data_IF_549061787042
#
_entry.id   IF_549061787042
#
_cell.length_a   1.000
_cell.length_b   1.000
_cell.length_c   1.000
_cell.angle_alpha   90.00
_cell.angle_beta   90.00
_cell.angle_gamma   90.00
#
_symmetry.space_group_name_H-M   'P 1'
#
loop_
_entity.id
_entity.type
_entity.pdbx_description
1 polymer ?
#
# COMPACT_ATOMS: atom_id res chain seq x y z
N UNK A 1 19.76 -41.51 13.23
CA UNK A 1 18.54 -40.73 11.69
C UNK A 1 17.56 -41.90 12.04
N UNK A 2 17.18 -43.22 12.02
CA UNK A 2 16.31 -44.06 11.13
C UNK A 2 15.19 -43.70 12.38
N UNK A 3 15.10 -43.15 13.15
CA UNK A 3 13.62 -43.13 14.28
C UNK A 3 13.30 -41.46 13.74
N UNK A 4 14.06 -40.69 13.39
CA UNK A 4 13.62 -39.09 12.62
C UNK A 4 12.91 -39.45 11.25
N UNK A 5 13.50 -40.35 10.36
CA UNK A 5 13.02 -41.01 9.36
C UNK A 5 11.58 -41.60 9.32
N UNK A 6 11.70 -42.12 10.33
CA UNK A 6 10.24 -43.05 10.47
C UNK A 6 9.39 -42.17 11.10
N UNK A 7 9.49 -40.99 12.19
CA UNK A 7 8.59 -39.99 12.47
C UNK A 7 8.17 -39.19 11.09
N UNK A 8 9.08 -38.38 10.31
CA UNK A 8 8.94 -37.60 9.18
C UNK A 8 7.69 -38.64 8.29
N UNK A 9 8.01 -39.54 7.92
CA UNK A 9 7.24 -40.53 7.18
C UNK A 9 5.50 -40.45 7.80
N UNK A 10 5.54 -40.56 9.15
CA UNK A 10 4.17 -41.20 9.67
C UNK A 10 3.83 -40.11 9.36
N UNK A 11 4.46 -38.75 9.90
CA UNK A 11 3.45 -36.70 9.87
C UNK A 11 3.30 -36.95 8.25
N UNK A 12 4.21 -37.28 7.15
CA UNK A 12 3.86 -37.13 5.63
C UNK A 12 2.38 -38.17 5.13
N UNK A 13 2.32 -39.52 5.94
CA UNK A 13 1.07 -39.78 5.99
C UNK A 13 -0.04 -39.62 6.81
N UNK A 14 0.14 -38.94 7.61
CA UNK A 14 -0.84 -38.43 7.91
C UNK A 14 -1.55 -37.22 7.54
N UNK A 15 -0.41 -36.37 7.24
CA UNK A 15 -1.18 -35.24 6.33
C UNK A 15 -1.37 -35.38 4.79
N UNK A 16 -1.10 -35.99 4.40
CA UNK A 16 -1.62 -37.60 3.12
C UNK A 16 -3.40 -37.83 3.32
N UNK A 17 -3.21 -38.51 4.22
CA UNK A 17 -4.35 -38.80 4.33
C UNK A 17 -5.48 -37.69 5.15
N UNK A 18 -5.18 -36.75 5.80
CA UNK A 18 -5.72 -35.73 6.00
C UNK A 18 -5.99 -34.60 4.88
N UNK A 19 -5.40 -34.29 4.01
CA UNK A 19 -5.31 -33.72 2.81
C UNK A 19 -6.54 -34.69 2.48
N UNK A 20 -6.36 -36.01 1.40
CA UNK A 20 -7.13 -36.59 1.00
C UNK A 20 -8.46 -36.39 1.34
N UNK A 21 -9.09 -36.22 2.69
CA UNK A 21 -10.29 -36.27 3.59
C UNK A 21 -11.03 -35.27 3.04
N UNK A 22 -9.85 -34.02 3.17
CA UNK A 22 -10.25 -32.60 3.13
C UNK A 22 -10.77 -32.29 1.58
N UNK A 23 -10.32 -33.29 0.40
CA UNK A 23 -10.27 -32.50 -0.94
C UNK A 23 -11.80 -33.30 -0.94
N UNK A 24 -12.61 -34.50 -0.32
CA UNK A 24 -13.76 -34.61 -0.83
C UNK A 24 -14.46 -33.83 -0.22
N UNK A 25 -14.54 -32.87 0.83
CA UNK A 25 -15.10 -31.74 0.88
C UNK A 25 -15.07 -30.71 0.30
N UNK A 26 -14.13 -30.68 -0.62
CA UNK A 26 -13.85 -29.08 -1.86
C UNK A 26 -15.26 -29.57 -2.67
N UNK A 27 -16.03 -28.61 -2.55
CA UNK A 27 -17.13 -27.80 -2.87
C UNK A 27 -16.30 -27.59 -4.68
N UNK A 28 -16.99 -27.69 -5.55
CA UNK A 28 -16.80 -27.53 -6.95
C UNK A 28 -17.00 -25.93 -7.18
N UNK A 29 -17.63 -25.39 -6.51
CA UNK A 29 -17.70 -23.95 -6.61
C UNK A 29 -16.44 -22.91 -5.96
N UNK A 30 -15.78 -23.66 -4.76
CA UNK A 30 -14.57 -23.17 -4.22
C UNK A 30 -13.52 -23.87 -4.90
N UNK A 31 -13.13 -24.96 -6.13
CA UNK A 31 -12.17 -25.16 -7.04
C UNK A 31 -12.39 -24.06 -8.11
N UNK A 32 -13.71 -23.60 -8.56
CA UNK A 32 -13.91 -22.56 -10.03
C UNK A 32 -13.62 -21.53 -9.22
N UNK A 33 -14.01 -20.63 -7.77
CA UNK A 33 -13.49 -19.66 -7.50
C UNK A 33 -12.15 -19.47 -7.10
N UNK A 34 -11.14 -20.75 -6.98
CA UNK A 34 -9.89 -20.43 -6.93
C UNK A 34 -8.93 -20.36 -7.90
N UNK A 35 -9.38 -21.13 -9.12
CA UNK A 35 -9.47 -20.74 -10.55
C UNK A 35 -9.25 -19.16 -11.02
N UNK A 36 -10.67 -18.90 -11.09
CA UNK A 36 -10.77 -17.63 -11.39
C UNK A 36 -10.00 -16.65 -10.23
N UNK A 37 -9.47 -16.59 -9.32
CA UNK A 37 -8.51 -15.73 -8.74
C UNK A 37 -6.98 -16.29 -9.16
N UNK A 38 -6.82 -17.31 -9.68
CA UNK A 38 -5.36 -17.41 -10.24
C UNK A 38 -5.25 -16.61 -11.44
N UNK A 39 -6.43 -16.95 -12.45
CA UNK A 39 -6.52 -16.30 -13.54
C UNK A 39 -6.76 -14.74 -13.71
N UNK A 40 -7.07 -13.93 -12.61
CA UNK A 40 -7.34 -12.50 -12.29
C UNK A 40 -5.80 -12.12 -12.15
N UNK A 41 -5.56 -12.58 -10.85
CA UNK A 41 -3.81 -12.90 -10.33
C UNK A 41 -2.81 -12.30 -11.52
N UNK A 42 -3.19 -13.44 -12.43
CA UNK A 42 -2.34 -13.71 -13.35
C UNK A 42 -2.15 -12.68 -14.39
N UNK A 43 -3.39 -12.54 -14.70
CA UNK A 43 -3.71 -11.03 -15.65
C UNK A 43 -3.01 -9.71 -15.12
N UNK A 44 -3.94 -9.49 -14.01
CA UNK A 44 -2.83 -8.76 -13.12
C UNK A 44 -1.09 -8.42 -12.95
N UNK A 45 -1.08 -9.27 -12.73
CA UNK A 45 0.73 -9.18 -12.69
C UNK A 45 1.25 -9.43 -14.58
N UNK A 46 0.40 -9.79 -15.37
CA UNK A 46 1.30 -9.24 -16.42
C UNK A 46 0.60 -8.28 -17.26
N UNK A 47 -0.71 -7.12 -16.42
CA UNK A 47 -0.58 -6.39 -16.82
C UNK A 47 0.20 -4.92 -15.90
N UNK A 48 1.45 -5.76 -15.39
CA UNK A 48 1.70 -5.13 -14.04
C UNK A 48 0.81 -3.90 -13.17
N UNK A 49 -0.08 -4.36 -12.97
CA UNK A 49 -1.57 -3.72 -12.11
C UNK A 49 -1.12 -4.37 -10.68
N UNK A 50 -0.50 -3.96 -9.65
CA UNK A 50 -0.31 -4.20 -8.71
C UNK A 50 -1.39 -3.67 -7.73
N UNK A 51 -2.37 -2.87 -8.34
CA UNK A 51 -3.55 -2.38 -7.62
C UNK A 51 -4.64 -3.25 -8.00
N UNK A 52 -4.65 -3.99 -8.93
CA UNK A 52 -5.55 -4.87 -9.38
C UNK A 52 -5.77 -6.13 -8.13
N UNK A 53 -4.50 -6.67 -8.27
CA UNK A 53 -3.97 -7.46 -7.45
C UNK A 53 -4.89 -7.75 -5.92
N UNK A 54 -4.32 -6.69 -5.54
CA UNK A 54 -4.67 -6.07 -4.45
C UNK A 54 -5.89 -5.61 -4.21
N UNK A 55 -6.82 -5.57 -4.85
CA UNK A 55 -8.68 -5.78 -4.89
C UNK A 55 -9.05 -6.86 -5.31
N UNK A 56 -8.47 -7.60 -6.00
CA UNK A 56 -8.63 -9.20 -5.98
C UNK A 56 -8.72 -9.42 -4.58
N UNK A 57 -7.99 -9.38 -3.85
CA UNK A 57 -7.49 -9.90 -2.44
C UNK A 57 -8.00 -9.29 -1.68
N UNK A 58 -8.50 -8.15 -1.27
CA UNK A 58 -9.39 -7.68 -0.64
C UNK A 58 -10.72 -7.97 -0.80
N UNK A 59 -11.40 -7.88 -2.37
CA UNK A 59 -12.74 -8.58 -2.70
C UNK A 59 -12.90 -9.84 -1.84
N UNK A 60 -12.01 -10.74 -2.07
CA UNK A 60 -12.41 -12.19 -1.31
C UNK A 60 -12.06 -12.29 -0.03
N UNK A 61 -11.26 -11.19 0.52
CA UNK A 61 -11.43 -11.32 2.11
C UNK A 61 -12.53 -10.39 2.62
N UNK A 62 -13.16 -9.71 2.06
CA UNK A 62 -14.65 -9.28 2.47
C UNK A 62 -15.85 -10.30 1.73
N UNK A 63 -15.83 -11.21 1.14
CA UNK A 63 -16.61 -12.47 0.25
C UNK A 63 -16.63 -13.08 1.95
N UNK A 64 -15.25 -14.00 2.04
CA UNK A 64 -15.10 -14.56 3.25
C UNK A 64 -15.48 -14.29 4.48
N UNK A 65 -15.49 -13.16 4.61
CA UNK A 65 -15.72 -12.15 6.25
C UNK A 65 -17.65 -12.43 6.13
N UNK A 66 -18.02 -12.66 4.87
CA UNK A 66 -19.59 -12.23 5.28
C UNK A 66 -20.36 -11.19 5.55
N UNK A 67 -21.35 -11.24 6.30
CA UNK A 67 -22.16 -10.18 6.68
C UNK A 67 -21.41 -9.69 7.91
N UNK A 68 -21.69 -8.22 7.71
CA UNK A 68 -20.72 -7.58 9.19
C UNK A 68 -22.38 -6.50 9.41
N UNK A 69 -22.03 -7.09 10.85
CA UNK A 69 -23.42 -5.95 11.61
C UNK A 69 -22.89 -4.68 11.22
N UNK A 70 -24.37 -3.89 10.95
CA UNK A 70 -24.00 -2.32 10.69
C UNK A 70 -23.98 -2.02 12.18
N UNK A 71 -23.37 -0.81 11.57
CA UNK A 71 -23.23 0.37 12.91
C UNK A 71 -23.68 1.48 12.76
N UNK A 72 -24.38 2.12 13.43
CA UNK A 72 -24.84 3.75 13.10
C UNK A 72 -23.91 4.85 12.64
N UNK A 73 -24.51 5.45 11.68
CA UNK A 73 -23.78 6.19 11.23
C UNK A 73 -23.54 7.63 12.09
N UNK A 74 -22.16 8.38 11.73
CA UNK A 74 -22.48 10.23 12.79
C UNK A 74 -22.24 10.97 12.24
N UNK A 75 -22.20 11.99 11.88
CA UNK A 75 -21.92 13.30 11.43
C UNK A 75 -23.07 13.64 10.03
N UNK A 76 -22.87 14.87 9.79
CA UNK A 76 -23.47 15.16 8.60
C UNK A 76 -22.41 15.68 7.30
N UNK A 77 -22.96 15.49 5.91
CA UNK A 77 -22.32 16.08 5.14
C UNK A 77 -21.04 15.18 4.85
N UNK A 78 -19.56 16.01 4.61
CA UNK A 78 -18.49 15.37 4.27
C UNK A 78 -17.69 14.74 5.95
N UNK A 79 -18.74 15.07 7.16
CA UNK A 79 -18.26 14.23 8.38
C UNK A 79 -18.39 13.03 8.54
N UNK A 80 -19.84 12.58 7.90
CA UNK A 80 -20.37 11.37 8.16
C UNK A 80 -18.59 10.63 7.05
N UNK A 81 -18.60 10.99 5.96
CA UNK A 81 -17.61 10.12 4.95
C UNK A 81 -16.10 10.19 5.90
N UNK A 82 -15.56 10.95 6.71
CA UNK A 82 -14.44 10.66 7.56
C UNK A 82 -15.09 9.41 8.19
N UNK A 83 -16.10 10.09 9.16
CA UNK A 83 -16.58 8.99 10.29
C UNK A 83 -16.41 7.69 9.32
N UNK A 84 -16.93 7.16 8.55
CA UNK A 84 -17.16 6.21 7.83
C UNK A 84 -15.12 5.57 7.74
N UNK A 85 -15.23 6.01 7.06
CA UNK A 85 -13.02 5.53 7.11
C UNK A 85 -12.48 5.62 7.89
N UNK A 86 -12.74 6.00 9.62
CA UNK A 86 -12.47 6.08 10.86
C UNK A 86 -12.80 4.57 11.66
N UNK A 87 -14.52 4.51 10.95
CA UNK A 87 -15.39 3.13 11.77
C UNK A 87 -14.38 2.29 10.90
N UNK A 88 -14.42 2.10 9.69
CA UNK A 88 -13.88 1.29 8.70
C UNK A 88 -12.23 0.58 9.07
N UNK A 89 -11.67 1.48 9.79
CA UNK A 89 -10.09 1.96 10.27
C UNK A 89 -10.22 0.97 11.47
N UNK A 90 -11.47 1.46 12.31
CA UNK A 90 -11.90 0.23 13.53
C UNK A 90 -12.03 -0.97 13.64
N UNK A 91 -12.91 -1.33 12.36
CA UNK A 91 -13.09 -2.89 12.16
C UNK A 91 -12.26 -3.89 11.43
N UNK A 92 -11.20 -2.87 10.72
CA UNK A 92 -10.00 -3.55 10.05
C UNK A 92 -8.47 -3.35 10.16
N UNK A 93 -8.40 -3.54 11.59
CA UNK A 93 -6.90 -2.88 12.35
C UNK A 93 -5.73 -3.22 11.53
N UNK A 94 -6.12 -4.97 10.75
CA UNK A 94 -4.96 -5.38 10.17
C UNK A 94 -3.97 -4.97 9.38
N UNK A 95 -3.97 -3.54 8.76
CA UNK A 95 -3.35 -2.70 7.47
C UNK A 95 -2.42 -2.08 8.61
N UNK A 96 -3.14 -1.64 9.86
CA UNK A 96 -1.89 -0.68 10.51
C UNK A 96 -0.75 -1.35 11.39
N UNK A 97 -0.99 -2.42 11.28
CA UNK A 97 0.43 -3.40 12.01
C UNK A 97 1.60 -3.34 10.52
N UNK A 98 1.32 -3.60 9.49
CA UNK A 98 2.31 -3.34 8.50
C UNK A 98 3.43 -1.58 8.43
N UNK A 99 2.43 -0.61 9.18
CA UNK A 99 2.30 0.51 8.97
C UNK A 99 2.86 0.84 10.50
N UNK A 100 2.85 0.27 11.28
CA UNK A 100 3.26 0.35 12.30
C UNK A 100 4.64 -0.12 12.26
N UNK A 101 5.12 -1.23 12.08
CA UNK A 101 6.25 -2.04 11.65
C UNK A 101 6.94 -1.30 10.33
N UNK A 102 6.40 -0.32 10.06
CA UNK A 102 7.28 0.12 9.12
C UNK A 102 8.17 1.45 9.75
N UNK A 103 7.88 1.79 10.73
CA UNK A 103 8.54 3.02 11.55
C UNK A 103 9.90 2.58 12.03
N UNK A 104 10.02 0.96 11.92
CA UNK A 104 11.42 0.41 12.26
C UNK A 104 12.34 0.92 10.89
N UNK A 105 12.15 0.80 9.70
CA UNK A 105 12.88 1.54 8.90
C UNK A 105 13.67 2.24 8.76
N UNK A 106 13.13 3.36 8.95
CA UNK A 106 14.06 4.78 9.17
C UNK A 106 15.27 4.81 10.23
N UNK A 107 14.76 4.18 11.07
CA UNK A 107 16.09 3.98 12.30
C UNK A 107 17.04 2.51 11.61
N UNK A 108 16.34 1.87 11.00
CA UNK A 108 17.47 0.72 10.46
C UNK A 108 18.24 1.04 9.39
N UNK A 109 17.91 1.88 8.48
CA UNK A 109 18.85 2.60 7.20
C UNK A 109 19.72 3.22 8.37
N UNK A 110 19.47 4.50 8.92
CA UNK A 110 20.23 5.31 9.98
C UNK A 110 21.34 4.49 10.48
N UNK A 111 21.01 3.55 11.16
CA UNK A 111 21.78 2.61 12.13
C UNK A 111 22.86 1.96 11.03
N UNK A 112 22.56 1.79 9.77
CA UNK A 112 23.17 1.06 8.94
C UNK A 112 24.00 1.77 7.80
N UNK A 113 24.02 3.37 8.35
CA UNK A 113 24.82 4.28 7.88
C UNK A 113 24.20 4.81 6.40
N UNK A 114 22.61 4.37 6.24
CA UNK A 114 22.68 4.81 4.69
C UNK A 114 21.76 5.77 4.70
N UNK A 115 22.18 7.21 5.79
CA UNK A 115 21.99 8.23 5.95
C UNK A 115 21.01 9.11 4.64
N UNK A 116 21.99 8.84 3.48
CA UNK A 116 21.51 9.85 2.15
C UNK A 116 20.29 8.81 1.11
N UNK A 117 20.34 7.78 1.20
CA UNK A 117 18.88 6.95 0.98
C UNK A 117 17.87 6.93 1.59
N UNK A 118 17.98 7.25 2.97
CA UNK A 118 16.91 6.78 4.07
C UNK A 118 16.06 7.46 3.77
N UNK A 119 15.69 8.93 3.50
CA UNK A 119 14.37 9.48 2.96
C UNK A 119 13.81 8.79 1.42
N UNK A 120 14.24 8.16 0.91
CA UNK A 120 13.45 7.84 -0.38
C UNK A 120 13.22 6.52 -0.02
N UNK A 121 13.94 5.73 1.08
CA UNK A 121 13.57 4.19 0.71
C UNK A 121 12.42 4.38 2.07
N UNK A 122 12.68 4.74 2.92
CA UNK A 122 11.85 5.31 4.18
C UNK A 122 10.32 5.58 3.32
N UNK A 123 10.55 6.56 1.88
CA UNK A 123 9.34 7.25 1.95
C UNK A 123 8.44 6.50 0.79
N UNK A 124 9.11 5.12 -0.17
CA UNK A 124 8.50 4.29 -1.06
C UNK A 124 7.86 3.78 0.09
N UNK A 125 8.69 2.72 1.44
CA UNK A 125 8.02 1.99 2.27
C UNK A 125 6.74 2.81 2.41
N UNK A 126 6.57 3.97 3.38
CA UNK A 126 5.39 4.62 3.40
C UNK A 126 4.09 4.69 2.17
N UNK A 127 4.81 5.05 1.33
CA UNK A 127 3.95 4.64 0.04
C UNK A 127 2.65 3.14 0.11
N UNK A 128 3.93 1.96 -0.06
CA UNK A 128 3.50 0.88 0.14
C UNK A 128 2.52 0.72 0.81
N UNK A 129 2.71 1.43 2.28
CA UNK A 129 1.78 0.43 3.58
C UNK A 129 0.15 1.61 3.71
N UNK A 130 0.83 2.35 3.00
CA UNK A 130 -0.39 3.62 2.89
C UNK A 130 -1.53 3.26 2.13
N UNK A 131 -1.17 2.48 0.98
CA UNK A 131 -2.29 2.59 -0.41
C UNK A 131 -3.34 1.56 0.35
N UNK A 132 -3.58 0.89 1.72
CA UNK A 132 -4.63 0.49 2.17
C UNK A 132 -5.80 0.94 2.39
N UNK A 133 -5.37 1.97 3.01
CA UNK A 133 -5.97 3.43 4.20
C UNK A 133 -6.74 3.96 2.75
N UNK A 134 -6.25 3.96 1.35
CA UNK A 134 -6.39 5.27 0.27
C UNK A 134 -7.75 4.60 -0.68
N UNK A 135 -7.76 3.10 -0.14
CA UNK A 135 -9.34 2.48 -0.81
C UNK A 135 -10.78 3.28 -1.38
N UNK A 136 -10.66 3.97 -0.23
CA UNK A 136 -12.05 4.95 -0.66
C UNK A 136 -11.49 5.87 -1.97
N UNK A 137 -10.66 6.54 -1.62
CA UNK A 137 -10.25 7.50 -2.95
C UNK A 137 -9.96 6.59 -3.79
N UNK A 138 -9.26 5.58 -4.01
CA UNK A 138 -9.19 4.81 -5.42
C UNK A 138 -10.81 4.25 -5.65
N UNK A 139 -11.74 3.65 -5.45
CA UNK A 139 -12.99 3.64 -5.58
C UNK A 139 -13.74 4.81 -6.27
N UNK A 140 -13.46 6.36 -5.61
CA UNK A 140 -13.65 6.99 -6.40
C UNK A 140 -13.00 7.79 -7.30
N UNK A 141 -11.83 7.22 -7.77
CA UNK A 141 -11.01 7.75 -8.48
C UNK A 141 -11.68 7.23 -9.97
N UNK A 142 -11.63 5.49 -9.41
CA UNK A 142 -12.13 4.65 -11.12
C UNK A 142 -13.28 4.40 -11.04
N UNK A 143 -14.16 5.11 -10.15
CA UNK A 143 -15.60 4.77 -10.91
C UNK A 143 -15.98 6.37 -10.83
N UNK A 144 -16.02 7.29 -12.29
CA UNK A 144 -16.23 8.20 -12.33
C UNK A 144 -17.75 8.84 -12.06
N UNK A 145 -18.81 7.53 -11.99
CA UNK A 145 -19.82 7.52 -11.46
C UNK A 145 -20.29 7.81 -10.41
N UNK A 146 -19.56 7.09 -9.15
CA UNK A 146 -19.46 7.14 -8.04
C UNK A 146 -19.85 8.59 -7.39
N UNK A 147 -18.61 9.44 -7.87
CA UNK A 147 -18.41 10.45 -7.11
C UNK A 147 -19.50 11.89 -7.23
N UNK A 148 -20.18 11.21 -8.55
CA UNK A 148 -21.22 12.22 -9.00
C UNK A 148 -22.78 12.06 -7.92
N UNK A 149 -22.80 11.16 -7.51
CA UNK A 149 -23.68 10.55 -6.56
C UNK A 149 -24.08 10.93 -5.17
N UNK A 150 -23.03 11.59 -5.32
CA UNK A 150 -23.11 12.59 -3.91
C UNK A 150 -23.41 13.86 -3.98
N UNK A 151 -24.08 14.67 -3.28
CA UNK A 151 -24.70 15.73 -2.73
C UNK A 151 -23.31 17.16 -2.70
N UNK A 152 -21.92 16.46 -3.38
CA UNK A 152 -20.39 17.35 -2.74
C UNK A 152 -20.01 17.70 -4.45
N UNK A 153 -19.14 18.34 -4.52
CA UNK A 153 -18.00 18.33 -5.30
C UNK A 153 -16.81 17.58 -5.55
N UNK A 154 -17.09 16.72 -6.42
CA UNK A 154 -16.15 15.74 -6.77
C UNK A 154 -14.93 16.19 -5.78
N UNK A 155 -13.95 17.02 -6.20
CA UNK A 155 -12.94 17.52 -5.24
C UNK A 155 -13.07 17.73 -3.62
N UNK A 156 -14.36 17.78 -3.14
CA UNK A 156 -14.55 17.94 -1.72
C UNK A 156 -14.70 16.31 -1.00
N UNK A 157 -15.12 15.40 -1.63
CA UNK A 157 -15.37 14.07 -1.68
C UNK A 157 -14.38 13.60 -1.48
N UNK A 158 -13.14 13.68 -2.64
CA UNK A 158 -12.01 13.11 -2.91
C UNK A 158 -11.05 13.70 -1.43
N UNK A 159 -11.10 14.58 -1.19
CA UNK A 159 -10.45 15.51 -0.43
C UNK A 159 -10.79 14.69 1.18
N UNK A 160 -12.02 14.48 1.65
CA UNK A 160 -12.26 13.90 3.13
C UNK A 160 -11.72 12.35 2.78
N UNK A 161 -11.72 11.98 1.39
CA UNK A 161 -10.96 10.39 1.41
C UNK A 161 -9.13 10.34 1.91
N UNK A 162 -8.81 11.45 1.61
CA UNK A 162 -7.28 12.29 1.78
C UNK A 162 -7.41 11.97 3.01
N UNK A 163 -7.99 12.48 4.09
CA UNK A 163 -8.06 13.07 5.59
C UNK A 163 -7.01 11.91 6.50
N UNK A 164 -7.96 10.40 6.43
CA UNK A 164 -7.43 9.64 7.32
C UNK A 164 -5.91 8.97 7.14
N UNK A 165 -5.56 9.16 5.99
CA UNK A 165 -4.87 8.60 5.25
C UNK A 165 -3.39 9.52 5.71
N UNK A 166 -3.96 11.06 5.38
CA UNK A 166 -2.87 11.99 5.77
C UNK A 166 -2.50 11.84 7.55
N UNK A 167 -3.42 12.30 8.36
CA UNK A 167 -3.30 11.91 9.45
C UNK A 167 -2.63 10.78 9.93
N UNK A 168 -2.24 9.48 9.48
CA UNK A 168 -1.62 8.18 9.51
C UNK A 168 -0.21 8.94 9.26
N UNK A 169 -0.03 9.57 7.87
CA UNK A 169 1.35 10.04 7.52
C UNK A 169 2.18 10.61 8.58
N UNK A 170 1.20 11.55 9.06
CA UNK A 170 1.31 12.20 10.05
C UNK A 170 1.96 11.38 11.62
N UNK A 171 1.15 10.93 11.81
CA UNK A 171 1.47 10.39 13.36
C UNK A 171 3.06 9.67 12.72
N UNK A 172 3.18 8.22 11.46
CA UNK A 172 3.99 8.01 10.98
C UNK A 172 5.12 8.84 11.10
N UNK A 173 5.48 10.03 10.33
CA UNK A 173 6.60 11.27 10.61
C UNK A 173 7.05 11.22 11.70
N UNK A 174 6.00 11.83 12.86
CA UNK A 174 5.92 12.34 14.09
C UNK A 174 6.69 11.09 14.89
N UNK A 175 6.82 9.82 14.30
CA UNK A 175 7.57 8.20 15.39
C UNK A 175 8.72 8.74 14.67
N UNK A 176 9.25 8.68 13.47
CA UNK A 176 10.42 8.71 12.26
C UNK A 176 10.93 9.98 13.21
N UNK A 177 10.79 11.07 13.33
CA UNK A 177 11.71 12.17 13.36
C UNK A 177 12.91 12.23 13.84
N UNK A 178 12.97 11.02 15.24
CA UNK A 178 14.42 10.61 15.41
C UNK A 178 15.34 9.76 14.70
N UNK A 179 14.92 8.86 13.93
CA UNK A 179 15.77 8.46 13.43
C UNK A 179 16.27 9.34 12.28
N UNK A 180 15.54 10.41 11.47
CA UNK A 180 15.88 11.63 10.75
C UNK A 180 17.03 12.34 11.26
N UNK A 181 17.16 12.46 12.89
CA UNK A 181 18.09 13.10 13.44
C UNK A 181 19.31 12.40 13.73
N UNK A 182 19.02 11.25 13.50
CA UNK A 182 20.63 10.20 13.80
C UNK A 182 20.98 10.19 15.06
N UNK A 183 19.56 9.52 16.06
CA UNK A 183 19.67 9.45 17.30
C UNK A 183 20.25 7.65 17.30
N UNK A 184 20.13 7.04 16.23
CA UNK A 184 21.11 5.83 15.98
C UNK A 184 22.10 5.32 15.31
N UNK A 185 22.68 6.72 14.74
CA UNK A 185 23.34 6.27 14.08
C UNK A 185 24.86 6.98 14.80
N UNK A 186 26.09 6.01 15.14
CA UNK A 186 27.30 6.74 15.31
C UNK A 186 27.54 8.06 14.47
N UNK A 187 27.31 8.45 13.63
CA UNK A 187 27.66 9.75 12.50
C UNK A 187 27.27 10.68 13.93
N UNK A 188 27.43 11.94 12.80
CA UNK A 188 27.10 12.97 13.69
C UNK A 188 25.27 13.58 13.22
N UNK A 189 25.32 14.03 14.38
CA UNK A 189 23.35 14.03 14.27
C UNK A 189 23.33 15.36 13.71
N UNK A 190 22.26 15.44 12.93
CA UNK A 190 22.00 16.41 12.42
C UNK A 190 20.90 17.23 13.47
N UNK A 191 20.95 18.65 13.25
CA UNK A 191 19.93 19.66 14.19
C UNK A 191 18.72 19.07 14.05
N UNK A 192 17.78 19.15 15.10
CA UNK A 192 16.41 19.00 15.36
C UNK A 192 15.31 19.28 14.36
N UNK A 193 15.91 20.55 13.78
CA UNK A 193 15.17 21.68 12.66
C UNK A 193 15.44 20.46 11.16
N UNK A 194 17.14 20.02 10.78
CA UNK A 194 16.63 19.49 9.51
C UNK A 194 16.26 18.18 9.74
N UNK A 195 16.32 17.42 10.72
CA UNK A 195 15.80 16.02 11.12
C UNK A 195 14.14 15.89 10.87
N UNK A 196 13.76 17.28 11.62
CA UNK A 196 12.41 17.11 11.67
C UNK A 196 11.69 17.74 10.10
N UNK A 197 12.54 18.26 9.13
CA UNK A 197 12.41 18.65 8.03
C UNK A 197 12.48 17.58 6.54
N UNK A 198 13.56 16.91 6.88
CA UNK A 198 13.39 15.54 6.38
C UNK A 198 12.44 14.32 6.67
N UNK A 199 12.27 14.37 7.87
CA UNK A 199 11.36 13.23 8.15
C UNK A 199 9.61 13.73 7.20
N UNK A 200 9.09 15.02 7.55
CA UNK A 200 8.53 16.12 6.70
C UNK A 200 7.92 15.57 5.50
N UNK A 201 9.21 16.12 4.93
CA UNK A 201 9.42 15.74 3.45
C UNK A 201 9.54 14.20 3.36
N UNK A 202 10.03 13.61 3.58
CA UNK A 202 9.57 12.07 3.90
C UNK A 202 7.98 11.43 3.50
N UNK A 203 7.51 11.75 4.66
CA UNK A 203 6.30 11.55 5.19
C UNK A 203 5.12 12.09 3.97
N UNK A 204 5.45 13.47 3.87
CA UNK A 204 4.83 14.36 2.28
C UNK A 204 5.02 13.62 1.06
N UNK A 205 6.27 13.10 0.62
CA UNK A 205 6.71 12.35 -0.24
C UNK A 205 5.83 10.91 -0.48
N UNK A 206 5.71 10.16 0.56
CA UNK A 206 5.42 9.07 0.71
C UNK A 206 3.57 8.93 0.67
N UNK A 207 3.38 10.36 1.15
CA UNK A 207 1.68 10.33 1.29
C UNK A 207 1.19 10.96 -0.34
N UNK A 208 1.99 11.49 -1.26
CA UNK A 208 1.44 11.98 -2.28
C UNK A 208 1.80 10.79 -3.84
N UNK A 209 3.06 9.96 -3.03
CA UNK A 209 3.34 8.72 -3.81
C UNK A 209 2.33 8.13 -3.51
N UNK A 210 1.70 7.76 -3.19
CA UNK A 210 0.60 6.92 -2.43
C UNK A 210 -0.53 6.82 -3.11
N UNK A 211 -0.78 8.53 -3.06
CA UNK A 211 -1.94 9.47 -3.54
C UNK A 211 -1.62 9.10 -5.14
N UNK A 212 -0.91 9.53 -5.58
CA UNK A 212 -0.90 9.29 -6.90
C UNK A 212 -1.04 8.56 -7.42
N UNK A 213 -0.27 6.64 -7.07
CA UNK A 213 -0.67 5.84 -7.18
C UNK A 213 -1.92 5.04 -7.52
N UNK A 214 -2.44 5.49 -6.51
CA UNK A 214 -4.34 4.99 -6.22
C UNK A 214 -4.85 5.45 -6.95
N UNK A 215 -4.69 6.82 -7.54
CA UNK A 215 -5.48 8.01 -8.50
C UNK A 215 -4.72 7.43 -9.90
N UNK A 216 -4.09 6.87 -10.05
CA UNK A 216 -3.87 6.35 -11.48
C UNK A 216 -4.85 6.03 -12.06
N UNK A 217 -5.12 6.72 -13.36
CA UNK A 217 -5.48 5.53 -14.57
C UNK A 217 -5.56 4.60 -14.65
N UNK A 218 -7.03 3.90 -15.30
CA UNK A 218 -6.79 2.29 -15.95
C UNK A 218 -5.55 2.60 -17.31
N UNK A 219 -4.42 1.49 -17.40
CA UNK A 219 -3.82 1.43 -18.07
C UNK A 219 -4.59 1.44 -20.02
N UNK A 220 -4.56 2.59 -20.55
CA UNK A 220 -5.20 2.06 -22.11
C UNK A 220 -4.11 1.49 -23.42
N UNK A 221 -4.74 0.18 -23.61
CA UNK A 221 -4.35 -1.09 -23.83
C UNK A 221 -4.69 -0.42 -25.78
N UNK A 222 -5.48 0.81 -26.10
CA UNK A 222 -5.14 1.33 -27.16
C UNK A 222 -4.05 1.83 -27.79
N UNK A 223 -3.30 2.33 -26.75
CA UNK A 223 -2.26 2.74 -27.07
C UNK A 223 -1.06 2.09 -27.96
N UNK A 224 -0.45 2.81 -29.20
CA UNK A 224 1.19 2.51 -29.98
C UNK A 224 1.44 1.18 -28.57
N UNK A 225 1.57 -0.23 -29.12
CA UNK A 225 2.81 -0.88 -28.77
C UNK A 225 3.86 -0.47 -29.16
N UNK A 226 5.40 -0.59 -28.45
CA UNK A 226 6.56 -0.78 -28.62
C UNK A 226 7.19 -1.92 -28.70
N UNK A 227 7.41 -2.50 -29.67
CA UNK A 227 8.22 -4.15 -30.11
C UNK A 227 9.60 -3.99 -29.29
N UNK A 228 9.31 -4.66 -28.29
CA UNK A 228 10.60 -5.26 -27.95
C UNK A 228 10.86 -6.59 -28.46
N UNK A 229 12.26 -7.18 -28.02
CA UNK A 229 13.16 -8.45 -27.76
C UNK A 229 12.06 -9.41 -27.14
N UNK A 230 11.57 -9.04 -26.27
CA UNK A 230 10.67 -9.73 -25.17
C UNK A 230 9.30 -9.95 -25.98
N UNK A 231 8.92 -9.10 -26.40
CA UNK A 231 7.30 -9.03 -27.09
C UNK A 231 6.86 -7.69 -27.62
N UNK A 232 5.82 -7.55 -27.73
CA UNK A 232 5.04 -5.60 -27.68
C UNK A 232 4.65 -5.61 -26.49
N UNK A 233 4.88 -4.59 -25.79
CA UNK A 233 4.72 -3.93 -24.56
C UNK A 233 3.82 -2.31 -24.79
N UNK A 234 2.74 -2.48 -24.04
CA UNK A 234 2.35 -1.12 -24.09
C UNK A 234 2.92 0.17 -22.90
N UNK A 235 3.95 1.30 -24.00
CA UNK A 235 4.36 2.10 -22.93
C UNK A 235 4.04 2.61 -21.39
N UNK A 236 2.45 2.77 -21.43
CA UNK A 236 1.62 3.13 -20.17
C UNK A 236 2.09 2.18 -19.01
N UNK A 237 2.45 0.65 -19.32
CA UNK A 237 2.51 0.08 -18.15
C UNK A 237 3.79 0.18 -17.60
N UNK A 238 4.83 0.61 -18.21
CA UNK A 238 6.07 1.00 -17.61
C UNK A 238 5.97 2.24 -16.73
N UNK A 239 5.45 3.35 -17.47
CA UNK A 239 5.16 4.59 -17.13
C UNK A 239 4.22 4.49 -15.49
N UNK A 240 2.60 3.37 -15.58
CA UNK A 240 2.45 3.29 -14.26
C UNK A 240 3.21 1.98 -13.40
N UNK A 241 4.18 1.59 -13.64
CA UNK A 241 5.19 0.97 -12.60
C UNK A 241 5.82 1.96 -11.50
N UNK A 242 5.96 3.02 -13.04
CA UNK A 242 7.07 4.02 -11.83
C UNK A 242 6.35 4.90 -11.10
N UNK A 243 4.74 5.03 -11.15
CA UNK A 243 3.52 5.92 -10.68
C UNK A 243 4.08 6.03 -9.20
N UNK A 244 3.82 7.02 -8.44
CA UNK A 244 4.46 7.10 -6.82
C UNK A 244 5.72 6.96 -6.33
N UNK A 245 6.53 6.15 -7.20
CA UNK A 245 7.83 6.11 -7.21
C UNK A 245 8.23 7.51 -7.80
N UNK A 246 8.37 7.93 -8.39
CA UNK A 246 8.55 9.29 -9.38
C UNK A 246 8.18 9.96 -8.77
N UNK A 247 6.98 10.77 -7.58
CA UNK A 247 6.72 11.50 -6.76
C UNK A 247 7.76 12.04 -5.37
N UNK A 248 7.87 10.39 -5.32
CA UNK A 248 8.67 9.95 -3.95
C UNK A 248 10.53 10.30 -4.30
N UNK A 249 10.54 10.13 -5.47
CA UNK A 249 12.34 10.45 -6.37
C UNK A 249 11.97 11.86 -6.18
N UNK A 250 11.31 12.31 -7.05
CA UNK A 250 11.42 14.16 -7.10
C UNK A 250 11.42 14.55 -5.87
N UNK A 251 10.54 14.50 -4.36
CA UNK A 251 10.03 15.18 -3.33
C UNK A 251 11.56 15.09 -2.57
N UNK A 252 12.04 13.94 -2.54
CA UNK A 252 13.42 13.69 -1.89
C UNK A 252 14.65 13.84 -2.20
N UNK A 253 15.02 13.82 -3.79
CA UNK A 253 16.21 14.35 -4.66
C UNK A 253 16.94 15.31 -3.70
N UNK A 254 15.91 16.64 -3.73
CA UNK A 254 16.96 17.85 -3.40
C UNK A 254 17.51 17.16 -1.31
N UNK A 255 17.31 16.54 -0.79
CA UNK A 255 17.67 16.19 0.45
C UNK A 255 18.60 14.74 0.63
N UNK A 256 18.50 13.55 -0.84
CA UNK A 256 19.37 13.34 -1.02
C UNK A 256 20.91 13.83 -1.85
N UNK A 257 20.64 15.16 -2.75
CA UNK A 257 21.79 15.31 -3.00
C UNK A 257 22.48 16.33 -2.44
N UNK A 258 22.34 16.39 -0.67
CA UNK A 258 23.19 17.37 0.01
C UNK A 258 22.03 18.94 0.42
N UNK A 259 21.44 19.23 -0.78
CA UNK A 259 20.35 20.18 -1.18
C UNK A 259 19.46 20.12 0.87
N UNK A 260 19.31 21.96 1.19
CA UNK A 260 18.26 22.14 1.84
C UNK A 260 17.10 21.45 2.08
N UNK A 261 16.42 20.98 2.95
CA UNK A 261 15.03 20.56 2.97
C UNK A 261 13.83 21.45 2.23
N UNK A 262 13.79 22.47 2.47
CA UNK A 262 13.40 23.53 2.35
C UNK A 262 12.96 23.86 0.35
N UNK A 263 13.92 23.05 -0.42
CA UNK A 263 14.20 23.23 -1.89
C UNK A 263 12.93 21.53 -2.52
N UNK A 264 12.68 20.86 -1.43
CA UNK A 264 11.51 20.03 -1.52
C UNK A 264 10.55 20.03 -1.62
N UNK A 265 9.66 21.43 -1.36
CA UNK A 265 8.74 22.20 -1.29
C UNK A 265 8.70 23.14 -2.35
#
# INVERSE_FOLDING_TARGET
PAAAASIGLILLILELLAARRRLGLIRRARLVSGGSLVAGMQGAMYALDFGLIRDIVVERAAVERGFVKPTAGRGVGLQALLWRDLQRLGRFPRPLVPLAASVVAPYALDALGLTTINPFVSGLILVVVLVPFLSMLRVLSRTGGLARMFPFRTSQVRTAAMVVPLFLALVWQAATIPAFIGITSAGAERSALDGTAIALVTGIAGWLGAVRWVTAKKVDFNTPMVATESGAVPPALIFNLFRGIDMVALITAPVMLGGSPLYSF
#
